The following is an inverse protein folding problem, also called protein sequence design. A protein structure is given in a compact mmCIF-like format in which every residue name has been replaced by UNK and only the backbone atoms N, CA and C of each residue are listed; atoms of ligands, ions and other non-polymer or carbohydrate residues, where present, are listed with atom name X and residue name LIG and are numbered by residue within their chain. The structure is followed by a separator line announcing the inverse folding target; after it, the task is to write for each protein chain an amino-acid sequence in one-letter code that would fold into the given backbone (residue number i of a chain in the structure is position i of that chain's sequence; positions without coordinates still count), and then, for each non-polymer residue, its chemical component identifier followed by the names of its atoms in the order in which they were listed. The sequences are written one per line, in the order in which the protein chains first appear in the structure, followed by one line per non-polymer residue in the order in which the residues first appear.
data_IF_427058310904
#
_entry.id   IF_427058310904
#
_cell.length_a   1.000
_cell.length_b   1.000
_cell.length_c   1.000
_cell.angle_alpha   90.00
_cell.angle_beta   90.00
_cell.angle_gamma   90.00
#
_symmetry.space_group_name_H-M   'P 1'
#
loop_
_entity.id
_entity.type
_entity.pdbx_description
1 polymer ?
#
# COMPACT_ATOMS: atom_id res chain seq x y z
N UNK A 1 -4.22 -23.22 20.07
CA UNK A 1 -3.79 -22.18 20.58
C UNK A 1 -3.10 -21.16 18.91
N UNK A 2 -2.39 -22.14 18.32
CA UNK A 2 -2.28 -21.77 16.71
C UNK A 2 -2.98 -20.69 15.64
N UNK A 3 -4.13 -21.57 15.34
CA UNK A 3 -5.08 -21.10 14.74
C UNK A 3 -5.64 -20.02 14.79
N UNK A 4 -6.00 -19.79 16.15
CA UNK A 4 -6.89 -18.71 16.29
C UNK A 4 -6.48 -17.14 16.44
N UNK A 5 -4.70 -17.06 16.42
CA UNK A 5 -3.75 -16.16 16.24
C UNK A 5 -3.48 -15.58 15.20
N UNK A 6 -3.56 -16.79 14.13
CA UNK A 6 -3.68 -16.47 12.38
C UNK A 6 -4.88 -15.68 12.08
N UNK A 7 -5.66 -15.65 12.63
CA UNK A 7 -7.13 -15.01 11.97
C UNK A 7 -7.27 -13.53 12.83
N UNK A 8 -6.44 -13.41 13.86
CA UNK A 8 -7.00 -12.36 14.54
C UNK A 8 -5.50 -11.31 13.52
N UNK A 9 -4.56 -12.25 13.36
CA UNK A 9 -3.27 -11.48 12.68
C UNK A 9 -3.78 -10.91 11.35
N UNK A 10 -4.49 -12.09 10.37
CA UNK A 10 -4.76 -11.52 9.35
C UNK A 10 -6.07 -10.59 9.38
N UNK A 11 -6.85 -9.75 9.76
CA UNK A 11 -7.37 -9.24 10.43
C UNK A 11 -7.14 -8.09 10.21
N UNK A 12 -6.02 -7.95 11.40
CA UNK A 12 -5.49 -6.59 11.70
C UNK A 12 -4.90 -6.60 10.28
N UNK A 13 -4.09 -7.14 9.58
CA UNK A 13 -3.24 -6.87 8.43
C UNK A 13 -4.37 -6.10 7.38
N UNK A 14 -5.25 -6.71 7.43
CA UNK A 14 -6.54 -6.71 6.59
C UNK A 14 -7.17 -4.95 6.50
N UNK A 15 -7.52 -4.74 7.77
CA UNK A 15 -8.12 -3.61 8.04
C UNK A 15 -7.01 -2.41 8.22
N UNK A 16 -5.48 -3.19 8.45
CA UNK A 16 -4.61 -1.38 8.24
C UNK A 16 -4.53 -1.22 6.58
N UNK A 17 -4.59 -2.60 5.77
CA UNK A 17 -4.77 -2.41 4.40
C UNK A 17 -5.82 -1.32 3.94
N UNK A 18 -7.00 -1.71 4.11
CA UNK A 18 -7.93 -1.19 3.97
C UNK A 18 -7.82 0.72 4.50
N UNK A 19 -7.28 0.79 5.69
CA UNK A 19 -6.83 1.97 6.43
C UNK A 19 -5.93 2.94 5.17
N UNK A 20 -4.52 2.14 4.61
CA UNK A 20 -4.22 2.37 3.81
C UNK A 20 -4.89 2.87 2.34
N UNK A 21 -5.24 1.63 1.59
CA UNK A 21 -6.05 2.62 0.71
C UNK A 21 -6.71 3.50 0.74
N UNK A 22 -7.92 3.83 1.86
CA UNK A 22 -8.74 4.79 1.82
C UNK A 22 -7.84 6.41 1.89
N UNK A 23 -6.71 5.85 2.43
CA UNK A 23 -5.74 7.40 2.64
C UNK A 23 -5.05 7.97 1.47
N UNK A 24 -4.65 6.55 0.52
CA UNK A 24 -3.96 6.77 -0.72
C UNK A 24 -5.11 7.58 -1.84
N UNK A 25 -5.74 6.87 -2.15
CA UNK A 25 -6.93 7.14 -2.79
C UNK A 25 -7.59 8.78 -2.14
N UNK A 26 -8.28 8.72 -1.34
CA UNK A 26 -7.95 10.06 -0.50
C UNK A 26 -7.57 11.58 -0.82
N UNK A 27 -5.98 11.05 -1.01
CA UNK A 27 -4.65 11.55 -1.49
C UNK A 27 -4.66 12.18 -2.74
N UNK A 28 -4.80 10.45 -3.80
CA UNK A 28 -4.71 11.01 -5.03
C UNK A 28 -6.78 12.54 -5.99
N UNK A 29 -7.44 11.68 -5.15
CA UNK A 29 -8.41 12.18 -5.63
C UNK A 29 -8.46 13.83 -5.47
N UNK A 30 -7.63 14.56 -4.30
CA UNK A 30 -7.29 15.42 -3.62
C UNK A 30 -6.45 16.32 -4.47
N UNK A 31 -5.57 15.65 -4.51
CA UNK A 31 -4.42 16.40 -5.43
C UNK A 31 -4.81 16.17 -7.16
N UNK A 32 -5.60 15.70 -7.60
CA UNK A 32 -6.23 15.30 -8.78
C UNK A 32 -7.21 16.57 -8.80
N UNK A 33 -7.78 16.96 -7.46
CA UNK A 33 -8.96 18.20 -7.84
C UNK A 33 -7.97 19.55 -7.69
N UNK A 34 -6.95 19.64 -6.92
CA UNK A 34 -6.66 20.69 -7.04
C UNK A 34 -5.48 20.92 -7.81
N UNK A 35 -5.30 20.01 -8.89
CA UNK A 35 -3.98 20.89 -9.30
C UNK A 35 -3.80 20.56 -11.33
N UNK A 36 -5.41 19.73 -11.14
CA UNK A 36 -5.86 19.02 -12.33
C UNK A 36 -4.68 17.87 -13.37
N UNK A 37 -4.02 17.67 -12.56
CA UNK A 37 -2.40 16.80 -13.14
C UNK A 37 -3.35 15.95 -13.75
N UNK A 38 -2.42 15.47 -15.31
CA UNK A 38 -3.28 13.85 -14.97
C UNK A 38 -2.86 12.77 -14.54
N UNK A 39 -3.71 11.58 -14.43
CA UNK A 39 -3.91 10.41 -13.12
C UNK A 39 -2.27 9.79 -12.95
N UNK A 40 -1.69 9.38 -14.41
CA UNK A 40 -0.57 8.86 -13.92
C UNK A 40 0.44 9.62 -13.56
N UNK A 41 0.31 11.19 -13.70
CA UNK A 41 1.24 12.08 -12.74
C UNK A 41 1.14 12.40 -11.13
N UNK A 42 0.20 11.95 -10.36
CA UNK A 42 -0.37 12.15 -9.63
C UNK A 42 -0.21 10.71 -8.92
N UNK A 43 -0.40 9.73 -9.84
CA UNK A 43 0.33 8.40 -9.28
C UNK A 43 1.94 8.53 -9.08
N UNK A 44 2.75 8.97 -9.92
CA UNK A 44 4.31 9.01 -9.67
C UNK A 44 4.39 9.58 -8.81
N UNK A 45 3.86 10.64 -8.35
CA UNK A 45 4.16 11.63 -7.14
C UNK A 45 4.00 10.83 -5.82
N UNK A 46 2.86 9.90 -5.89
CA UNK A 46 2.33 9.22 -4.59
C UNK A 46 3.52 8.10 -4.85
N UNK A 47 4.01 7.55 -5.61
CA UNK A 47 5.20 6.66 -5.47
C UNK A 47 6.41 7.29 -5.49
N UNK A 48 6.90 8.08 -5.53
CA UNK A 48 7.68 9.14 -5.21
C UNK A 48 7.64 9.26 -3.45
N UNK A 49 6.66 9.42 -3.00
CA UNK A 49 6.30 10.50 -1.59
C UNK A 49 6.45 8.77 -0.85
N UNK A 50 6.17 7.88 -1.38
CA UNK A 50 6.33 6.59 -0.79
C UNK A 50 7.72 5.87 -0.32
N UNK A 51 8.79 6.28 -1.79
CA UNK A 51 10.10 5.70 -1.88
C UNK A 51 10.70 6.77 -1.20
N UNK A 52 10.31 8.59 -0.68
CA UNK A 52 10.61 9.23 0.06
C UNK A 52 10.81 8.43 2.05
N UNK A 53 9.12 8.05 1.95
CA UNK A 53 9.12 7.43 3.84
C UNK A 53 10.03 6.44 3.40
N UNK A 54 9.86 5.84 2.90
CA UNK A 54 11.16 4.35 2.84
C UNK A 54 12.69 4.81 3.50
N UNK A 55 13.07 5.73 2.54
CA UNK A 55 14.03 6.15 2.52
C UNK A 55 14.47 6.76 4.21
N UNK A 56 13.53 7.38 4.85
CA UNK A 56 13.62 7.92 5.78
C UNK A 56 13.02 6.55 7.20
N UNK A 57 12.27 6.35 7.02
CA UNK A 57 12.32 5.16 7.82
C UNK A 57 13.75 4.07 7.91
N UNK A 58 13.86 3.96 6.77
CA UNK A 58 15.54 2.93 6.71
C UNK A 58 16.40 3.92 7.25
N UNK A 59 16.66 4.94 7.36
CA UNK A 59 18.30 5.74 7.79
C UNK A 59 17.42 5.56 9.32
N UNK A 60 16.44 5.78 9.81
CA UNK A 60 16.45 5.79 11.59
C UNK A 60 16.50 4.05 11.76
N UNK A 61 16.25 3.43 11.24
CA UNK A 61 16.72 2.00 11.45
C UNK A 61 18.30 1.26 11.51
N UNK A 62 18.60 2.12 10.49
CA UNK A 62 20.35 1.77 10.25
C UNK A 62 20.97 2.33 11.36
N UNK A 63 20.65 3.84 12.15
CA UNK A 63 21.02 4.54 13.08
C UNK A 63 21.14 3.38 14.56
N UNK A 64 20.43 2.20 14.25
CA UNK A 64 20.54 1.47 15.14
C UNK A 64 19.21 1.98 16.60
N UNK A 65 18.35 3.02 16.23
CA UNK A 65 17.39 3.84 16.81
C UNK A 65 16.35 2.44 17.27
N UNK A 66 16.03 1.47 16.12
CA UNK A 66 14.94 0.55 16.55
C UNK A 66 15.57 -0.80 17.14
N UNK A 67 14.75 -1.04 18.16
CA UNK A 67 14.52 -2.42 18.77
C UNK A 67 13.90 -3.31 17.47
N UNK A 68 13.05 -3.20 16.84
CA UNK A 68 11.67 -3.79 15.93
C UNK A 68 12.34 -5.03 14.92
N UNK A 69 13.87 -5.11 14.83
CA UNK A 69 14.64 -5.80 14.25
C UNK A 69 14.42 -5.97 12.77
N UNK A 70 13.92 -5.33 12.26
CA UNK A 70 13.80 -4.88 10.50
C UNK A 70 14.96 -4.23 9.95
N UNK A 71 15.74 -5.09 9.54
CA UNK A 71 16.94 -4.56 8.92
C UNK A 71 16.70 -4.21 7.03
N UNK A 72 16.59 -2.56 6.84
CA UNK A 72 16.78 -2.69 5.43
C UNK A 72 17.62 -2.44 4.86
N UNK A 73 16.99 -3.62 3.67
CA UNK A 73 17.89 -3.84 2.29
C UNK A 73 17.05 -2.99 1.00
N UNK A 74 17.51 -2.00 0.75
CA UNK A 74 16.67 -0.80 -0.47
C UNK A 74 16.93 -1.85 -1.49
N UNK A 75 17.52 -2.34 -2.14
CA UNK A 75 17.15 -3.73 -3.23
C UNK A 75 16.47 -4.66 -3.12
N UNK A 76 16.26 -5.52 -1.84
CA UNK A 76 14.97 -6.49 -1.77
C UNK A 76 13.52 -5.86 -1.66
N UNK A 77 13.33 -4.63 -0.53
CA UNK A 77 12.62 -3.94 -0.07
C UNK A 77 12.24 -3.59 -1.22
N UNK A 78 12.70 -2.45 -2.41
CA UNK A 78 11.80 -1.82 -3.58
C UNK A 78 11.89 -3.28 -4.63
N UNK A 79 12.28 -4.12 -4.44
CA UNK A 79 11.89 -5.26 -5.30
C UNK A 79 10.35 -5.83 -4.69
N UNK A 80 10.53 -6.36 -3.20
CA UNK A 80 8.81 -6.08 -2.54
C UNK A 80 8.00 -5.70 -2.80
N UNK A 81 8.27 -4.23 -3.40
CA UNK A 81 7.24 -3.17 -3.11
C UNK A 81 7.14 -3.21 -5.25
N UNK A 82 7.31 -3.61 -5.31
CA UNK A 82 7.56 -3.82 -7.46
C UNK A 82 6.23 -4.79 -7.22
N UNK A 83 6.66 -6.00 -6.70
CA UNK A 83 6.09 -7.05 -7.10
C UNK A 83 4.47 -6.93 -6.12
N UNK A 84 4.80 -6.37 -5.18
CA UNK A 84 3.13 -5.94 -4.55
C UNK A 84 2.28 -4.98 -5.41
N UNK A 85 3.34 -3.88 -6.27
CA UNK A 85 2.15 -3.35 -6.69
C UNK A 85 1.72 -4.21 -8.12
N UNK A 86 2.47 -4.46 -8.39
CA UNK A 86 2.36 -5.26 -9.99
C UNK A 86 0.69 -6.96 -9.18
N UNK A 87 1.24 -7.18 -8.28
CA UNK A 87 0.30 -7.87 -7.99
C UNK A 87 -1.31 -7.75 -7.60
N UNK A 88 -1.11 -6.09 -7.13
CA UNK A 88 -2.46 -5.62 -6.62
C UNK A 88 -3.31 -5.06 -7.95
N UNK A 89 -2.43 -4.57 -9.05
CA UNK A 89 -3.07 -4.85 -10.58
C UNK A 89 -3.54 -6.01 -11.77
N UNK A 90 -3.14 -6.85 -10.82
CA UNK A 90 -3.37 -8.62 -11.17
C UNK A 90 -5.19 -8.79 -10.72
N UNK A 91 -5.19 -8.27 -9.29
CA UNK A 91 -5.79 -9.35 -8.47
C UNK A 91 -7.07 -8.56 -8.26
N UNK A 92 -7.44 -7.34 -9.16
CA UNK A 92 -8.56 -6.61 -9.06
C UNK A 92 -10.23 -7.81 -9.12
N UNK A 93 -10.96 -7.88 -8.24
CA UNK A 93 -12.08 -8.86 -8.40
C UNK A 93 -12.24 -8.90 -9.43
N UNK A 94 -12.18 -10.13 -10.64
CA UNK A 94 -12.83 -9.37 -11.76
C UNK A 94 -14.13 -9.05 -11.71
N UNK A 95 -14.35 -7.84 -12.28
CA UNK A 95 -15.81 -7.44 -12.52
C UNK A 95 -17.04 -7.80 -13.15
N UNK A 96 -16.09 -8.84 -14.16
CA UNK A 96 -17.23 -9.62 -14.73
C UNK A 96 -18.24 -10.68 -14.23
N UNK A 97 -16.75 -11.26 -12.96
CA UNK A 97 -17.90 -12.20 -11.84
C UNK A 97 -18.73 -11.77 -10.74
N UNK A 98 -18.67 -10.35 -10.83
CA UNK A 98 -19.86 -9.86 -9.75
C UNK A 98 -21.36 -9.93 -10.07
N UNK A 99 -21.61 -10.56 -9.28
CA UNK A 99 -23.35 -10.77 -9.50
C UNK A 99 -24.04 -9.02 -9.28
N UNK A 100 -24.73 -8.42 -10.09
CA UNK A 100 -25.40 -7.01 -10.07
C UNK A 100 -26.84 -7.45 -8.86
N UNK A 101 -26.42 -6.84 -8.00
CA UNK A 101 -27.46 -6.91 -6.55
C UNK A 101 -28.45 -5.59 -7.06
N UNK A 102 -28.39 -4.63 -7.87
CA UNK A 102 -29.45 -3.39 -8.23
C UNK A 102 -30.58 -4.02 -9.61
N UNK A 103 -31.70 -3.88 -9.19
CA UNK A 103 -32.68 -3.77 -10.31
C UNK A 103 -32.88 -2.08 -10.32
N UNK A 104 -32.94 -1.71 -11.51
CA UNK A 104 -34.23 -0.33 -11.46
C UNK A 104 -35.57 -0.95 -11.66
#
# INVERSE_FOLDING_TARGET
MLAQQIDSTGLIEQSAQDQVNRVVMATFCRTLNSTRLPPVAVLRMIAGALGKTYADVAATHQQGRCSCGWQPSPVLDVDSLRSALAYAVVCEEDLVSMHPVGRA
#
